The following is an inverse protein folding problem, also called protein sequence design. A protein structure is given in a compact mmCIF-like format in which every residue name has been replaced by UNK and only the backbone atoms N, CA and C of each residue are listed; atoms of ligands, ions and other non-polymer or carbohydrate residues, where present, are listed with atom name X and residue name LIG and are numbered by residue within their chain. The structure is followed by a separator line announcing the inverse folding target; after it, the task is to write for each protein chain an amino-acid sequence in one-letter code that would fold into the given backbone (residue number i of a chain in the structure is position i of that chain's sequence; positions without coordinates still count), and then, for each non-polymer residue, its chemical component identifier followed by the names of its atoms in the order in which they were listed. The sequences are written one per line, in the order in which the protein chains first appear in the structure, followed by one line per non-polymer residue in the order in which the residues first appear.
data_IF_654654525305
#
_entry.id   IF_654654525305
#
_cell.length_a   1.000
_cell.length_b   1.000
_cell.length_c   1.000
_cell.angle_alpha   90.00
_cell.angle_beta   90.00
_cell.angle_gamma   90.00
#
_symmetry.space_group_name_H-M   'P 1'
#
loop_
_entity.id
_entity.type
_entity.pdbx_description
1 polymer ?
#
# COMPACT_ATOMS: atom_id res chain seq x y z
N UNK A 1 15.18 -0.17 -7.96
CA UNK A 1 16.25 0.76 -7.22
C UNK A 1 16.84 2.17 -7.72
N UNK A 2 17.24 2.42 -8.43
CA UNK A 2 17.71 3.38 -9.35
C UNK A 2 17.06 4.62 -8.65
N UNK A 3 15.86 4.80 -9.30
CA UNK A 3 14.41 6.12 -9.13
C UNK A 3 14.55 6.23 -7.05
N UNK A 4 14.83 5.24 -6.48
CA UNK A 4 14.87 5.31 -5.22
C UNK A 4 16.11 5.71 -4.87
N UNK A 5 17.45 5.38 -5.37
CA UNK A 5 18.78 6.10 -4.97
C UNK A 5 18.87 7.41 -5.40
N UNK A 6 18.16 7.96 -6.68
CA UNK A 6 17.98 9.65 -7.43
C UNK A 6 16.70 10.21 -6.28
N UNK A 7 15.95 9.72 -6.04
CA UNK A 7 15.24 10.66 -4.91
C UNK A 7 16.17 10.87 -4.01
N UNK A 8 16.63 9.76 -3.11
CA UNK A 8 17.27 10.40 -1.73
C UNK A 8 18.42 11.05 -2.20
N UNK A 9 18.91 11.09 -2.80
CA UNK A 9 19.87 11.85 -3.68
C UNK A 9 19.49 13.68 -3.19
N UNK A 10 18.46 13.33 -4.44
CA UNK A 10 17.95 14.99 -4.77
C UNK A 10 16.84 15.37 -3.84
N UNK A 11 16.73 14.51 -3.20
CA UNK A 11 15.62 15.20 -2.09
C UNK A 11 14.39 16.24 -2.63
N UNK A 12 13.74 15.63 -3.84
CA UNK A 12 12.42 16.70 -4.35
C UNK A 12 11.78 16.57 -3.56
N UNK A 13 10.62 18.25 -3.50
CA UNK A 13 9.69 18.09 -2.76
C UNK A 13 8.36 17.84 -3.70
N UNK A 14 8.28 17.44 -4.69
CA UNK A 14 6.99 17.39 -6.01
C UNK A 14 7.46 16.00 -6.49
N UNK A 15 6.30 15.43 -6.84
CA UNK A 15 6.73 14.64 -8.09
C UNK A 15 7.17 15.40 -9.28
N UNK A 16 6.67 16.40 -9.65
CA UNK A 16 7.53 17.08 -10.90
C UNK A 16 8.62 17.19 -10.65
N UNK A 17 9.37 17.43 -9.65
CA UNK A 17 10.79 17.30 -9.38
C UNK A 17 11.33 16.43 -9.85
N UNK A 18 10.77 15.05 -8.84
CA UNK A 18 11.33 13.89 -8.78
C UNK A 18 11.19 13.46 -10.33
N UNK A 19 10.20 13.63 -11.32
CA UNK A 19 10.43 13.35 -12.55
C UNK A 19 11.42 14.33 -13.67
N UNK A 20 11.69 14.95 -12.95
CA UNK A 20 12.54 15.61 -13.52
C UNK A 20 14.38 15.41 -13.62
N UNK A 21 14.87 14.62 -12.32
CA UNK A 21 15.78 14.42 -11.91
C UNK A 21 16.21 13.48 -13.37
N UNK A 22 17.91 14.08 -13.22
CA UNK A 22 18.50 13.35 -13.87
C UNK A 22 19.07 12.00 -14.18
N UNK A 23 18.97 11.56 -14.96
CA UNK A 23 19.55 9.97 -15.32
C UNK A 23 20.48 10.24 -16.18
N UNK A 24 21.39 8.54 -16.26
CA UNK A 24 22.10 8.73 -17.31
C UNK A 24 21.67 8.80 -19.18
N UNK A 25 20.29 8.40 -19.03
CA UNK A 25 19.94 8.48 -20.16
C UNK A 25 19.13 9.69 -20.69
N UNK A 26 18.95 10.35 -19.42
CA UNK A 26 17.90 11.29 -19.41
C UNK A 26 17.26 11.89 -18.42
N UNK A 27 16.02 11.50 -17.93
CA UNK A 27 15.49 12.00 -16.44
C UNK A 27 14.37 10.53 -16.49
N UNK A 28 13.98 10.71 -14.82
CA UNK A 28 13.18 9.66 -14.40
C UNK A 28 12.10 9.50 -15.17
N UNK A 29 11.26 10.50 -15.66
CA UNK A 29 9.74 10.55 -16.64
C UNK A 29 10.26 9.79 -18.51
N UNK A 30 11.52 10.12 -18.74
CA UNK A 30 11.57 9.54 -20.11
C UNK A 30 12.04 8.30 -20.04
N UNK A 31 12.70 7.74 -18.24
CA UNK A 31 13.45 6.70 -18.55
C UNK A 31 11.77 5.61 -18.52
N UNK A 32 10.93 6.19 -17.73
CA UNK A 32 9.76 5.96 -17.56
C UNK A 32 8.63 5.12 -19.12
N UNK A 33 9.10 6.15 -19.53
CA UNK A 33 8.24 6.63 -20.91
C UNK A 33 9.11 5.18 -21.88
N UNK A 34 10.53 5.16 -22.32
CA UNK A 34 11.36 4.28 -22.62
C UNK A 34 11.06 2.79 -22.07
N UNK A 35 10.93 2.51 -21.05
CA UNK A 35 10.58 1.38 -20.11
C UNK A 35 9.04 0.73 -20.51
N UNK A 36 8.01 1.65 -20.01
CA UNK A 36 6.63 1.27 -20.82
C UNK A 36 6.46 0.89 -22.38
N UNK A 37 7.76 1.52 -23.01
CA UNK A 37 7.59 1.03 -24.42
C UNK A 37 8.13 -0.49 -24.72
N UNK A 38 9.26 -0.13 -24.11
CA UNK A 38 10.17 -2.21 -23.98
C UNK A 38 9.06 -3.58 -23.81
N UNK A 39 8.58 -2.86 -22.49
CA UNK A 39 7.47 -4.03 -21.36
C UNK A 39 6.22 -4.32 -22.42
N UNK A 40 5.90 -2.76 -22.87
CA UNK A 40 4.50 -3.07 -23.29
C UNK A 40 3.33 -2.56 -22.32
N UNK A 41 3.55 -2.33 -21.11
CA UNK A 41 2.98 -2.43 -19.79
C UNK A 41 2.80 -0.66 -19.75
N UNK A 42 2.17 0.01 -19.27
CA UNK A 42 2.33 1.14 -18.39
C UNK A 42 2.58 1.41 -17.01
N UNK A 43 3.85 1.84 -17.12
CA UNK A 43 4.46 1.64 -15.64
C UNK A 43 4.32 3.41 -15.24
N UNK A 44 3.81 3.50 -14.32
CA UNK A 44 3.80 4.63 -13.22
C UNK A 44 4.65 4.72 -12.68
N UNK A 45 5.29 6.16 -12.03
CA UNK A 45 5.83 6.68 -10.58
C UNK A 45 5.18 7.14 -9.95
N UNK A 46 4.07 7.11 -9.12
CA UNK A 46 2.90 7.56 -8.65
C UNK A 46 3.24 8.43 -7.81
N UNK A 47 4.09 7.81 -6.78
CA UNK A 47 4.48 8.86 -5.04
C UNK A 47 5.70 7.90 -4.70
N UNK A 48 6.30 9.06 -4.21
CA UNK A 48 7.95 8.12 -3.22
C UNK A 48 7.60 9.33 -1.37
N UNK A 49 8.31 8.82 -0.95
CA UNK A 49 8.53 8.95 0.67
C UNK A 49 9.90 9.49 0.99
N UNK A 50 10.60 10.46 1.37
CA UNK A 50 11.63 10.93 1.38
C UNK A 50 11.66 11.13 3.53
N UNK A 51 12.21 10.09 4.51
CA UNK A 51 12.50 9.77 5.48
C UNK A 51 13.74 10.36 6.58
N UNK A 52 13.97 10.70 7.09
CA UNK A 52 14.92 10.85 7.78
C UNK A 52 15.01 10.13 9.04
N UNK A 53 15.84 9.91 9.68
CA UNK A 53 16.14 9.45 10.86
C UNK A 53 17.41 10.32 11.70
N UNK A 54 16.88 10.63 13.35
CA UNK A 54 17.85 10.80 14.30
C UNK A 54 19.23 9.53 14.71
N UNK A 55 20.46 10.59 14.70
CA UNK A 55 21.41 9.64 14.88
C UNK A 55 21.11 8.48 16.15
N UNK A 56 20.41 8.52 16.83
CA UNK A 56 19.77 7.37 17.79
C UNK A 56 18.67 6.54 17.14
N UNK A 57 18.73 6.18 15.85
CA UNK A 57 17.32 5.85 15.30
C UNK A 57 17.91 4.44 14.51
N UNK A 58 16.75 3.83 14.20
CA UNK A 58 17.22 2.50 13.18
C UNK A 58 16.33 2.55 12.29
N UNK A 59 16.55 2.43 10.61
CA UNK A 59 16.03 2.12 9.92
C UNK A 59 15.94 0.67 9.52
N UNK A 60 14.48 0.62 9.45
CA UNK A 60 14.49 -1.16 8.43
C UNK A 60 13.60 -1.16 7.48
N UNK A 61 14.52 -1.78 6.70
CA UNK A 61 13.59 -1.78 5.14
C UNK A 61 13.56 -3.48 5.21
N UNK A 62 12.45 -3.53 4.39
CA UNK A 62 12.10 -5.05 3.73
C UNK A 62 10.79 -4.98 2.67
N UNK A 63 11.26 -5.72 2.01
CA UNK A 63 11.23 -5.98 0.44
C UNK A 63 9.80 -7.08 0.57
N UNK A 64 8.72 -7.75 0.52
CA UNK A 64 7.98 -8.67 0.61
C UNK A 64 7.36 -9.05 -1.33
N UNK A 65 7.65 -10.04 -1.56
CA UNK A 65 7.02 -10.46 -2.99
C UNK A 65 8.04 -10.15 -4.08
N UNK A 66 9.11 -10.20 -3.94
CA UNK A 66 10.01 -9.80 -4.85
C UNK A 66 10.03 -8.37 -4.85
N UNK A 67 9.94 -7.52 -4.00
CA UNK A 67 9.41 -5.60 -4.53
C UNK A 67 8.12 -5.58 -4.89
N UNK A 68 7.33 -6.30 -4.73
CA UNK A 68 5.69 -6.12 -4.67
C UNK A 68 5.21 -5.09 -3.55
N UNK A 69 5.89 -5.34 -2.37
CA UNK A 69 5.34 -4.88 -1.06
C UNK A 69 6.94 -4.09 -0.43
N UNK A 70 7.05 -2.98 -0.21
CA UNK A 70 7.96 -2.37 0.05
C UNK A 70 7.98 -1.42 1.86
N UNK A 71 8.32 -1.60 2.85
CA UNK A 71 8.15 -1.02 4.27
C UNK A 71 9.68 -0.74 4.19
N UNK A 72 9.42 1.02 4.80
CA UNK A 72 10.54 1.56 5.84
C UNK A 72 10.40 1.55 6.70
N UNK A 73 10.43 1.36 7.61
CA UNK A 73 10.77 1.90 9.62
C UNK A 73 11.27 3.15 10.71
N UNK A 74 11.01 3.12 11.18
CA UNK A 74 11.73 4.00 12.04
C UNK A 74 11.86 4.25 13.62
N UNK A 75 12.86 3.34 13.96
CA UNK A 75 12.32 3.00 15.23
C UNK A 75 13.61 3.99 16.06
N UNK A 76 13.25 4.84 17.02
CA UNK A 76 13.85 5.89 17.72
C UNK A 76 14.41 5.23 19.10
N UNK A 77 15.52 5.64 19.74
CA UNK A 77 16.14 4.92 20.97
C UNK A 77 16.70 4.04 20.96
N UNK A 78 16.84 3.20 19.50
CA UNK A 78 17.76 1.99 19.20
C UNK A 78 18.48 2.50 17.86
N UNK A 79 19.63 1.85 17.69
CA UNK A 79 20.60 1.79 16.84
C UNK A 79 20.15 0.54 15.63
N UNK A 80 19.79 -0.76 16.33
CA UNK A 80 19.52 -2.08 15.81
C UNK A 80 18.91 -1.98 14.87
N UNK A 81 19.18 -2.25 13.52
CA UNK A 81 18.40 -2.45 12.33
C UNK A 81 17.77 -3.45 12.26
N UNK A 82 18.20 -4.47 12.40
CA UNK A 82 17.56 -6.11 12.93
C UNK A 82 16.22 -5.94 13.23
N UNK A 83 15.93 -5.17 14.53
CA UNK A 83 14.91 -4.58 15.67
C UNK A 83 14.15 -4.04 14.22
N UNK A 84 14.57 -3.25 13.83
CA UNK A 84 13.47 -2.43 12.50
C UNK A 84 12.63 -2.78 11.73
N UNK A 85 14.05 -3.58 10.96
CA UNK A 85 13.47 -4.81 9.95
C UNK A 85 12.92 -5.82 10.44
N UNK A 86 12.52 -6.28 11.78
CA UNK A 86 11.84 -7.26 12.00
C UNK A 86 10.17 -6.72 12.03
N UNK A 87 9.90 -5.32 12.62
CA UNK A 87 8.56 -4.42 12.57
C UNK A 87 8.69 -4.48 11.26
N UNK A 88 9.42 -4.20 10.14
CA UNK A 88 9.01 -3.76 8.72
C UNK A 88 8.89 -5.12 8.02
N UNK A 89 9.29 -6.50 8.36
CA UNK A 89 8.22 -7.31 8.47
C UNK A 89 6.89 -7.58 8.91
N UNK A 90 6.78 -7.55 10.40
CA UNK A 90 5.30 -6.85 10.43
C UNK A 90 4.43 -6.61 9.92
N UNK A 91 4.83 -5.33 9.27
CA UNK A 91 4.21 -4.47 8.56
C UNK A 91 3.61 -4.92 7.50
N UNK A 92 4.45 -5.75 6.34
CA UNK A 92 4.19 -6.13 5.47
C UNK A 92 3.26 -7.04 5.41
N UNK A 93 2.85 -7.80 6.37
CA UNK A 93 2.51 -8.97 6.34
C UNK A 93 1.25 -8.71 7.33
N UNK A 94 0.95 -7.56 7.90
CA UNK A 94 -0.22 -7.52 8.95
C UNK A 94 -1.08 -6.14 8.16
N UNK A 95 -0.68 -5.29 7.75
CA UNK A 95 -0.77 -3.89 7.57
C UNK A 95 -1.63 -3.26 7.90
N UNK A 96 -0.91 -2.44 8.95
CA UNK A 96 -1.29 -2.07 9.88
C UNK A 96 -1.24 0.03 9.00
N UNK A 97 -2.11 0.02 9.74
CA UNK A 97 -2.86 1.27 9.44
C UNK A 97 -2.28 2.75 9.79
N UNK A 98 -1.89 2.90 11.23
CA UNK A 98 -1.21 3.85 12.14
C UNK A 98 -0.25 2.84 12.79
N UNK A 99 0.77 4.53 13.17
CA UNK A 99 1.72 3.31 14.20
C UNK A 99 0.93 2.87 16.02
N UNK A 100 -0.40 4.00 16.14
CA UNK A 100 -0.93 4.38 17.56
C UNK A 100 -2.15 4.65 17.07
N UNK A 101 -2.86 4.38 18.49
CA UNK A 101 -4.22 4.65 18.62
C UNK A 101 -4.57 5.96 18.79
N UNK A 102 -3.60 6.85 18.91
CA UNK A 102 -3.55 8.62 18.55
C UNK A 102 -3.78 9.30 17.42
N UNK A 103 -3.11 8.18 16.68
CA UNK A 103 -3.13 8.90 14.67
C UNK A 103 -4.64 8.31 14.37
N UNK A 104 -5.37 7.67 14.53
CA UNK A 104 -6.85 7.13 14.14
C UNK A 104 -7.63 8.31 13.82
N UNK A 105 -8.30 8.76 13.10
CA UNK A 105 -8.86 10.33 13.04
C UNK A 105 -10.42 9.82 13.65
N UNK A 106 -10.52 10.98 14.31
CA UNK A 106 -11.82 10.55 15.07
C UNK A 106 -13.13 10.05 14.45
N UNK A 107 -13.49 11.02 13.13
CA UNK A 107 -14.49 10.63 11.95
C UNK A 107 -14.31 9.22 11.74
N UNK A 108 -13.54 8.41 11.34
CA UNK A 108 -13.00 7.23 11.67
C UNK A 108 -13.63 6.19 13.00
N UNK A 109 -13.26 6.06 13.68
CA UNK A 109 -13.51 5.48 15.13
C UNK A 109 -15.08 6.20 15.11
N UNK A 110 -16.23 7.22 14.38
CA UNK A 110 -17.32 7.33 14.77
C UNK A 110 -18.05 6.95 14.04
N UNK A 111 -17.12 6.76 12.39
CA UNK A 111 -17.86 5.87 11.56
C UNK A 111 -18.29 3.79 11.83
N UNK A 112 -16.94 4.04 12.47
CA UNK A 112 -16.76 2.26 12.80
C UNK A 112 -17.85 2.33 14.19
N UNK A 113 -18.13 2.84 14.91
CA UNK A 113 -18.76 2.79 15.95
C UNK A 113 -20.34 2.99 15.68
N UNK A 114 -20.85 3.71 15.01
CA UNK A 114 -21.98 3.59 13.81
C UNK A 114 -22.07 2.37 13.02
N UNK A 115 -21.31 1.57 12.30
CA UNK A 115 -21.82 0.12 12.17
C UNK A 115 -21.66 -1.19 12.78
N UNK A 116 -20.75 -0.50 14.10
CA UNK A 116 -21.00 -1.81 14.91
C UNK A 116 -21.93 -1.65 15.66
N UNK A 117 -22.97 -0.34 15.87
CA UNK A 117 -23.78 -0.27 16.54
C UNK A 117 -25.28 -0.88 15.57
N UNK A 118 -25.31 -0.61 14.86
CA UNK A 118 -26.16 -1.05 13.78
C UNK A 118 -26.22 -2.79 13.67
N UNK A 119 -25.12 -3.49 13.48
CA UNK A 119 -24.45 -4.88 13.54
C UNK A 119 -24.85 -5.07 14.96
N UNK A 120 -24.65 -4.97 15.90
CA UNK A 120 -25.25 -5.20 17.53
C UNK A 120 -26.50 -5.30 17.50
N UNK A 121 -27.15 -4.34 17.50
CA UNK A 121 -29.08 -3.81 17.11
C UNK A 121 -29.48 -5.14 16.22
N UNK A 122 -29.15 -5.66 15.07
CA UNK A 122 -29.33 -6.05 14.07
C UNK A 122 -29.32 -7.65 14.62
N UNK A 123 -28.24 -8.17 15.17
CA UNK A 123 -28.29 -9.03 15.87
C UNK A 123 -29.42 -9.57 17.19
N UNK A 124 -30.14 -8.62 17.47
CA UNK A 124 -31.73 -8.43 18.51
C UNK A 124 -30.92 -8.53 19.90
N UNK A 125 -29.84 -7.82 20.21
CA UNK A 125 -29.61 -7.43 21.72
C UNK A 125 -29.86 -6.58 22.32
N UNK A 126 -30.19 -6.68 23.77
CA UNK A 126 -30.70 -5.25 24.20
C UNK A 126 -29.84 -3.86 24.18
N UNK A 127 -30.13 -3.00 24.28
CA UNK A 127 -29.64 -1.97 24.01
C UNK A 127 -28.42 -1.76 25.19
N UNK A 128 -29.13 -1.87 26.19
CA UNK A 128 -27.90 -1.54 27.23
C UNK A 128 -26.23 -2.76 27.00
N UNK A 129 -27.14 -3.93 26.36
CA UNK A 129 -25.78 -4.53 25.78
C UNK A 129 -25.27 -4.51 24.55
N UNK A 130 -25.95 -4.02 23.74
CA UNK A 130 -25.39 -3.60 22.71
C UNK A 130 -23.98 -2.40 22.98
N UNK A 131 -24.30 -1.08 23.82
CA UNK A 131 -23.52 -0.30 24.56
C UNK A 131 -22.08 -1.15 24.73
N UNK A 132 -21.76 -1.96 25.41
CA UNK A 132 -21.07 -2.55 26.28
C UNK A 132 -20.23 -3.35 25.31
N UNK A 133 -21.23 -4.32 23.81
CA UNK A 133 -20.42 -5.02 22.76
C UNK A 133 -19.47 -3.56 21.70
N UNK A 134 -20.27 -2.97 21.52
CA UNK A 134 -19.64 -1.66 20.77
C UNK A 134 -18.64 -1.13 21.09
N UNK A 135 -18.49 -0.78 22.38
CA UNK A 135 -16.99 -0.47 23.31
C UNK A 135 -16.02 -1.55 23.41
N UNK A 136 -16.56 -2.89 23.30
CA UNK A 136 -15.58 -3.96 23.56
C UNK A 136 -14.79 -4.09 21.64
N UNK A 137 -15.85 -3.81 21.00
CA UNK A 137 -15.32 -4.35 19.11
C UNK A 137 -14.97 -3.26 18.61
N UNK A 138 -15.22 -1.85 19.40
CA UNK A 138 -14.10 -0.76 19.00
C UNK A 138 -12.60 -0.98 19.73
N UNK A 139 -12.58 -1.12 20.89
CA UNK A 139 -11.28 -1.43 21.60
C UNK A 139 -10.59 -2.52 20.03
N UNK A 140 -10.94 -2.92 19.98
CA UNK A 140 -10.73 -4.36 19.36
C UNK A 140 -10.24 -4.29 18.11
N UNK A 141 -11.02 -3.43 17.49
CA UNK A 141 -11.16 -2.67 15.92
C UNK A 141 -9.63 -1.30 15.92
N UNK A 142 -9.48 -0.81 17.00
CA UNK A 142 -8.21 -0.14 17.32
C UNK A 142 -6.74 -0.82 17.27
N UNK A 143 -7.07 -1.95 18.15
CA UNK A 143 -6.18 -2.62 18.08
C UNK A 143 -5.52 -3.29 17.34
N UNK A 144 -6.29 -3.70 16.14
CA UNK A 144 -6.17 -4.42 14.86
C UNK A 144 -5.89 -3.30 13.54
N UNK A 145 -5.92 -2.20 13.95
CA UNK A 145 -5.22 -1.16 13.00
C UNK A 145 -4.36 -0.50 13.00
N UNK A 146 -3.52 -0.34 14.48
CA UNK A 146 -2.52 0.38 15.02
C UNK A 146 -1.38 -0.49 15.48
N UNK A 147 -0.47 -0.23 14.70
CA UNK A 147 1.22 -1.74 14.87
C UNK A 147 1.14 -1.79 16.09
N UNK A 148 1.54 -0.80 16.72
CA UNK A 148 2.08 -1.04 18.56
C UNK A 148 1.27 -2.09 19.37
N UNK A 149 -0.01 -1.93 18.96
CA UNK A 149 -0.86 -2.93 20.02
C UNK A 149 -1.23 -4.27 19.11
N UNK A 150 -0.89 -4.22 17.58
CA UNK A 150 -0.90 -5.70 17.04
C UNK A 150 -0.09 -6.58 17.64
N UNK A 151 -0.26 -8.36 18.22
CA UNK A 151 0.63 -9.38 17.99
C UNK A 151 2.12 -8.95 17.57
N UNK A 152 3.02 -9.43 17.86
CA UNK A 152 4.17 -9.43 16.95
C UNK A 152 4.01 -10.93 16.56
N UNK A 153 3.93 -10.28 14.67
CA UNK A 153 4.18 -11.97 14.01
C UNK A 153 5.32 -13.11 14.51
N UNK A 154 6.53 -12.85 15.30
CA UNK A 154 7.67 -13.39 15.71
C UNK A 154 7.32 -14.27 16.80
N UNK A 155 6.41 -13.33 17.34
CA UNK A 155 6.01 -13.59 19.05
C UNK A 155 4.59 -13.09 19.22
N UNK A 156 3.61 -13.93 18.78
CA UNK A 156 2.23 -13.31 19.39
C UNK A 156 2.13 -13.46 20.76
N UNK A 157 2.98 -13.52 21.67
CA UNK A 157 2.49 -13.28 23.06
C UNK A 157 3.08 -12.03 23.38
N UNK A 158 3.37 -11.47 22.84
CA UNK A 158 3.78 -10.09 23.13
C UNK A 158 3.40 -9.20 21.72
N UNK A 159 2.86 -7.72 21.70
CA UNK A 159 2.55 -6.99 21.28
C UNK A 159 4.25 -6.09 20.77
N UNK A 160 3.93 -5.40 19.66
CA UNK A 160 4.82 -4.90 18.53
C UNK A 160 5.30 -3.90 19.71
N UNK A 161 4.86 -3.02 20.35
CA UNK A 161 5.51 -2.13 21.42
C UNK A 161 6.19 -3.08 22.48
N UNK A 162 5.86 -3.77 22.95
CA UNK A 162 6.81 -4.55 24.02
C UNK A 162 7.68 -5.08 23.39
N UNK A 163 8.19 -5.53 22.77
CA UNK A 163 8.98 -6.18 21.55
C UNK A 163 9.94 -4.97 21.10
N UNK A 164 9.49 -4.15 20.56
CA UNK A 164 10.35 -3.47 20.27
C UNK A 164 10.98 -2.00 21.46
N UNK A 165 10.06 -2.08 23.02
CA UNK A 165 10.70 -1.73 24.08
C UNK A 165 11.57 -2.05 24.78
N UNK A 166 11.70 -3.92 24.82
CA UNK A 166 12.31 -4.53 24.75
C UNK A 166 13.66 -4.88 24.33
N UNK A 167 13.77 -3.71 23.47
CA UNK A 167 15.40 -3.39 22.68
C UNK A 167 15.32 -2.12 22.81
N UNK A 168 14.94 -1.48 23.86
CA UNK A 168 15.47 -0.03 24.09
C UNK A 168 14.78 1.32 23.35
N UNK A 169 14.01 0.69 22.31
CA UNK A 169 13.46 1.27 20.70
C UNK A 169 11.81 1.76 21.87
N UNK A 170 11.26 2.92 20.29
CA UNK A 170 10.22 3.36 19.88
C UNK A 170 9.73 3.28 19.07
N UNK A 171 8.30 3.02 18.13
CA UNK A 171 7.96 3.16 16.65
C UNK A 171 7.73 4.44 16.52
N UNK A 172 8.71 4.95 16.29
CA UNK A 172 8.59 6.53 15.26
C UNK A 172 7.59 6.29 14.16
N UNK A 173 8.04 5.99 13.01
CA UNK A 173 7.26 6.10 11.87
C UNK A 173 7.31 4.89 10.94
N UNK A 174 6.66 4.90 10.09
CA UNK A 174 6.75 3.73 8.99
C UNK A 174 5.63 3.97 7.95
N UNK A 175 6.51 3.84 6.47
CA UNK A 175 5.71 4.09 4.98
C UNK A 175 5.67 2.37 4.25
N UNK A 176 4.34 1.91 4.05
CA UNK A 176 4.28 0.73 3.42
C UNK A 176 3.81 1.38 1.73
N UNK A 177 4.54 0.70 0.91
CA UNK A 177 3.64 0.74 -0.35
C UNK A 177 3.88 -0.62 -1.08
N UNK A 178 2.74 -0.42 -1.92
CA UNK A 178 2.16 -1.83 -2.86
C UNK A 178 2.20 -1.59 -4.06
N UNK A 179 2.59 -2.64 -5.27
CA UNK A 179 2.89 -2.21 -6.20
C UNK A 179 0.98 -2.61 -6.82
N UNK A 180 0.37 -1.30 -7.32
CA UNK A 180 -1.08 -1.11 -7.84
C UNK A 180 -2.15 -0.75 -6.65
N UNK A 181 -1.60 -0.59 -5.94
CA UNK A 181 -3.07 -0.07 -4.60
C UNK A 181 -3.59 1.22 -4.95
N UNK A 182 -4.37 1.25 -4.49
CA UNK A 182 -5.23 2.73 -4.91
C UNK A 182 -5.82 2.78 -6.49
N UNK A 183 -5.18 1.57 -7.36
CA UNK A 183 -5.64 1.72 -8.74
C UNK A 183 -7.09 1.03 -8.57
N UNK A 184 -8.16 1.69 -9.18
CA UNK A 184 -9.23 0.85 -10.06
C UNK A 184 -8.68 -0.70 -10.63
N UNK A 185 -8.69 -1.80 -10.26
CA UNK A 185 -8.94 -2.60 -11.14
C UNK A 185 -9.85 -2.47 -12.28
N UNK A 186 -10.21 -2.93 -13.53
CA UNK A 186 -10.93 -2.46 -14.65
C UNK A 186 -11.23 -4.06 -14.01
N UNK A 187 -12.49 -4.06 -13.53
CA UNK A 187 -13.05 -5.78 -13.89
C UNK A 187 -13.22 -5.86 -15.41
N UNK A 188 -12.71 -6.19 -15.94
CA UNK A 188 -12.90 -7.09 -17.34
C UNK A 188 -13.95 -8.12 -16.91
N UNK A 189 -15.27 -7.80 -17.05
CA UNK A 189 -16.30 -8.40 -17.35
C UNK A 189 -16.44 -9.06 -18.82
N UNK A 190 -15.30 -10.57 -19.00
CA UNK A 190 -15.14 -10.83 -19.92
C UNK A 190 -16.61 -11.33 -20.23
N UNK A 191 -17.57 -11.92 -19.63
CA UNK A 191 -18.72 -12.25 -19.88
C UNK A 191 -19.55 -11.39 -21.09
N UNK A 192 -19.59 -9.72 -20.37
CA UNK A 192 -20.28 -8.60 -21.02
C UNK A 192 -19.12 -8.01 -22.19
N UNK A 193 -18.35 -8.50 -22.46
CA UNK A 193 -17.78 -8.18 -23.40
C UNK A 193 -17.49 -9.19 -24.53
N UNK A 194 -17.71 -10.38 -24.11
CA UNK A 194 -18.31 -11.78 -25.00
C UNK A 194 -19.72 -11.63 -25.42
N UNK A 195 -20.61 -10.88 -24.66
CA UNK A 195 -21.81 -10.99 -24.80
C UNK A 195 -21.70 -9.90 -25.92
N UNK A 196 -21.34 -8.88 -25.74
CA UNK A 196 -21.19 -7.48 -26.82
C UNK A 196 -20.71 -7.86 -28.25
N UNK A 197 -19.66 -8.89 -28.59
CA UNK A 197 -19.18 -9.04 -29.74
C UNK A 197 -20.36 -10.43 -30.40
N UNK A 198 -20.62 -11.41 -29.56
CA UNK A 198 -21.74 -11.81 -29.91
C UNK A 198 -23.01 -11.26 -30.70
N UNK A 199 -23.87 -10.06 -29.93
CA UNK A 199 -24.74 -9.35 -29.88
C UNK A 199 -24.18 -8.55 -31.26
N UNK A 200 -22.82 -8.32 -32.12
CA UNK A 200 -22.60 -7.40 -32.76
C UNK A 200 -22.20 -8.02 -33.79
N UNK A 201 -22.72 -9.59 -34.73
CA UNK A 201 -21.85 -10.14 -35.73
C UNK A 201 -21.24 -9.74 -36.67
N UNK A 202 -21.90 -8.16 -37.13
CA UNK A 202 -21.03 -7.99 -38.27
C UNK A 202 -19.70 -7.42 -38.62
N UNK A 203 -18.90 -7.37 -37.60
CA UNK A 203 -17.83 -7.23 -37.28
C UNK A 203 -16.79 -8.47 -37.88
N UNK A 204 -17.41 -9.19 -38.00
CA UNK A 204 -16.45 -10.62 -38.29
C UNK A 204 -16.47 -11.03 -39.88
N UNK A 205 -17.24 -10.45 -40.50
CA UNK A 205 -17.26 -10.47 -42.25
C UNK A 205 -16.35 -9.42 -42.55
N UNK A 206 -15.14 -9.46 -42.99
CA UNK A 206 -14.70 -8.90 -43.44
C UNK A 206 -14.71 -9.57 -44.72
N UNK A 207 -15.63 -9.11 -45.72
CA UNK A 207 -16.23 -9.44 -47.04
C UNK A 207 -14.76 -9.63 -48.24
N UNK A 208 -14.36 -10.49 -48.79
CA UNK A 208 -13.63 -10.76 -49.97
C UNK A 208 -12.76 -9.58 -50.48
N UNK A 209 -13.95 -8.32 -50.71
CA UNK A 209 -13.53 -7.60 -51.61
C UNK A 209 -12.44 -6.81 -51.09
N UNK A 210 -11.56 -6.67 -49.69
CA UNK A 210 -11.42 -5.73 -49.09
C UNK A 210 -10.02 -6.52 -49.27
N UNK A 211 -9.31 -7.62 -49.46
CA UNK A 211 -8.20 -8.45 -50.04
C UNK A 211 -7.62 -8.33 -51.64
N UNK A 212 -8.36 -7.29 -52.61
CA UNK A 212 -8.31 -7.14 -53.42
C UNK A 212 -6.56 -5.66 -54.10
N UNK A 213 -6.74 -4.66 -53.17
CA UNK A 213 -6.18 -3.55 -52.87
C UNK A 213 -4.60 -3.38 -52.15
N UNK A 214 -4.37 -4.55 -51.79
CA UNK A 214 -3.03 -4.21 -51.51
C UNK A 214 -1.64 -5.11 -52.27
N UNK A 215 -2.42 -5.51 -53.54
CA UNK A 215 -1.14 -5.95 -54.40
C UNK A 215 -1.35 -5.45 -55.10
N UNK A 216 -0.85 -4.14 -55.83
CA UNK A 216 -0.75 -3.24 -56.87
C UNK A 216 0.29 -1.99 -56.99
N UNK A 217 1.73 -2.45 -57.34
CA UNK A 217 2.77 -1.47 -57.85
C UNK A 217 3.44 -0.36 -56.75
#
# INVERSE_FOLDING_TARGET
KDIATKVAENKPATMEEAMAIKTEKGTIESDLIEATTVIGEKISFRRFEVVEKADNAAFGAYLHMGGRIAVLTVIDGTTDEEVAKDVAMHIAAINPRYVNESQIPQEELEHEKAVLTEQALNEGKPANIVEKMVVGRLQKFKAEIALVDQPFVKDPDMTVEKFVASKGGEVKSFVRFEVGEGIEKREDNFADEVMSQMKNPMTLLRTPESLGKLVGY
#
